data_IF_581680197033
#
_entry.id   IF_581680197033
#
_cell.length_a   1.000
_cell.length_b   1.000
_cell.length_c   1.000
_cell.angle_alpha   90.00
_cell.angle_beta   90.00
_cell.angle_gamma   90.00
#
_symmetry.space_group_name_H-M   'P 1'
#
loop_
_entity.id
_entity.type
_entity.pdbx_description
1 polymer ?
#
# COMPACT_ATOMS: atom_id res chain seq x y z
N UNK A 1 17.66 15.66 22.89
CA UNK A 1 17.09 16.62 22.55
C UNK A 1 17.18 17.41 23.67
N UNK A 2 17.25 18.75 22.46
CA UNK A 2 17.26 20.11 23.97
C UNK A 2 15.53 20.30 24.16
N UNK A 3 16.33 21.15 25.42
CA UNK A 3 14.58 21.14 26.31
C UNK A 3 13.75 21.65 25.44
N UNK A 4 13.77 22.61 24.74
CA UNK A 4 12.65 23.31 23.78
C UNK A 4 12.15 21.91 22.96
N UNK A 5 12.67 20.95 22.45
CA UNK A 5 12.12 19.85 21.82
C UNK A 5 11.54 19.11 22.28
N UNK A 6 11.91 18.87 24.00
CA UNK A 6 11.27 17.93 24.26
C UNK A 6 9.83 18.58 24.90
N UNK A 7 9.23 19.90 25.41
CA UNK A 7 8.77 20.71 26.00
C UNK A 7 7.70 20.93 24.50
N UNK A 8 7.85 20.88 23.63
CA UNK A 8 7.43 21.03 22.25
C UNK A 8 6.56 19.53 21.87
N UNK A 9 7.22 18.18 21.73
CA UNK A 9 6.92 17.06 21.88
C UNK A 9 5.57 16.63 22.78
N UNK A 10 6.01 16.90 24.23
CA UNK A 10 4.88 16.67 25.33
C UNK A 10 3.34 17.99 25.04
N UNK A 11 3.40 18.82 24.51
CA UNK A 11 2.64 19.66 23.86
C UNK A 11 1.31 19.13 22.74
N UNK A 12 2.26 18.64 21.80
CA UNK A 12 1.52 18.21 20.85
C UNK A 12 1.24 17.23 20.85
N UNK A 13 1.44 15.92 21.96
CA UNK A 13 1.25 14.79 21.76
C UNK A 13 -0.45 14.41 22.12
N UNK A 14 -0.09 15.71 23.01
CA UNK A 14 -2.11 15.73 23.95
C UNK A 14 -2.91 16.61 22.72
N UNK A 15 -2.21 17.26 21.46
CA UNK A 15 -3.31 18.00 20.51
C UNK A 15 -4.07 17.44 19.86
N UNK A 16 -5.40 17.83 19.42
CA UNK A 16 -6.31 16.78 18.58
C UNK A 16 -5.48 17.88 17.12
N UNK A 17 -4.57 16.50 16.31
CA UNK A 17 -4.13 16.98 14.78
C UNK A 17 -5.40 16.78 14.08
N UNK A 18 -5.42 17.74 13.05
CA UNK A 18 -6.19 17.28 11.87
C UNK A 18 -5.55 17.51 11.00
N UNK A 19 -5.70 17.10 9.65
CA UNK A 19 -5.48 17.10 8.54
C UNK A 19 -6.39 17.07 7.42
N UNK A 20 -6.16 18.41 6.47
CA UNK A 20 -7.13 18.40 5.57
C UNK A 20 -6.26 19.16 3.69
N UNK A 21 -6.47 18.51 3.09
CA UNK A 21 -6.40 18.73 2.07
C UNK A 21 -6.95 19.56 0.80
N UNK A 22 -7.38 20.60 1.44
CA UNK A 22 -7.97 21.72 0.76
C UNK A 22 -7.69 21.92 -0.99
N UNK A 23 -6.99 21.72 -1.50
CA UNK A 23 -6.25 21.71 -2.86
C UNK A 23 -6.67 20.69 -3.68
N UNK A 24 -7.58 19.27 -3.28
CA UNK A 24 -7.42 18.02 -3.23
C UNK A 24 -9.28 17.73 -4.24
N UNK A 25 -9.00 17.85 -5.20
CA UNK A 25 -10.49 17.83 -5.81
C UNK A 25 -10.87 16.21 -6.48
N UNK A 26 -11.92 15.85 -6.14
CA UNK A 26 -12.60 14.84 -6.53
C UNK A 26 -12.07 14.30 -7.65
N UNK A 27 -11.78 15.12 -8.47
CA UNK A 27 -11.11 14.64 -10.03
C UNK A 27 -9.75 14.02 -9.41
N UNK A 28 -8.79 14.59 -8.61
CA UNK A 28 -7.52 14.32 -8.21
C UNK A 28 -7.57 12.82 -7.45
N UNK A 29 -8.74 12.97 -6.53
CA UNK A 29 -8.95 11.49 -5.83
C UNK A 29 -9.15 10.38 -6.77
N UNK A 30 -10.18 10.53 -7.58
CA UNK A 30 -10.25 9.54 -9.04
C UNK A 30 -9.11 8.88 -9.97
N UNK A 31 -8.11 10.45 -10.37
CA UNK A 31 -7.18 9.68 -11.20
C UNK A 31 -6.28 8.96 -10.34
N UNK A 32 -5.97 9.65 -9.16
CA UNK A 32 -4.85 8.77 -8.26
C UNK A 32 -5.06 7.15 -8.15
N UNK A 33 -6.33 6.69 -7.53
CA UNK A 33 -7.11 5.71 -7.56
C UNK A 33 -6.77 4.53 -8.88
N UNK A 34 -7.07 5.24 -10.09
CA UNK A 34 -7.00 4.99 -11.33
C UNK A 34 -5.52 4.58 -11.78
N UNK A 35 -4.97 5.28 -11.55
CA UNK A 35 -2.95 5.32 -11.96
C UNK A 35 -2.76 3.99 -10.68
N UNK A 36 -2.54 4.36 -9.35
CA UNK A 36 -2.48 3.19 -8.40
C UNK A 36 -3.23 1.82 -9.01
N UNK A 37 -4.18 1.18 -9.58
CA UNK A 37 -4.78 0.23 -10.17
C UNK A 37 -3.93 -0.04 -11.40
N UNK A 38 -4.08 0.59 -12.27
CA UNK A 38 -3.56 0.79 -13.45
C UNK A 38 -1.75 0.00 -13.10
N UNK A 39 -1.00 1.05 -12.06
CA UNK A 39 0.14 0.35 -11.88
C UNK A 39 -0.16 -1.26 -11.35
N UNK A 40 -0.65 -1.37 -10.65
CA UNK A 40 -0.85 -2.80 -9.90
C UNK A 40 -1.21 -3.86 -10.64
N UNK A 41 -2.18 -3.13 -11.82
CA UNK A 41 -2.51 -4.35 -12.88
C UNK A 41 -1.61 -4.58 -13.57
N UNK A 42 -0.61 -3.68 -13.88
CA UNK A 42 0.34 -3.61 -14.68
C UNK A 42 1.80 -4.58 -14.12
N UNK A 43 1.53 -4.64 -13.05
CA UNK A 43 2.46 -5.75 -11.90
C UNK A 43 2.21 -7.01 -11.77
N UNK A 44 0.79 -7.20 -11.53
CA UNK A 44 -0.22 -8.46 -11.59
C UNK A 44 0.65 -8.86 -12.94
N UNK A 45 0.11 -8.31 -14.31
CA UNK A 45 0.41 -8.75 -15.46
C UNK A 45 2.09 -9.24 -15.51
N UNK A 46 2.81 -8.79 -15.48
CA UNK A 46 4.48 -9.09 -15.38
C UNK A 46 4.68 -10.00 -14.67
N UNK A 47 3.87 -10.56 -13.05
CA UNK A 47 3.87 -11.39 -12.92
C UNK A 47 3.60 -12.69 -13.25
N UNK A 48 2.58 -12.79 -13.84
CA UNK A 48 1.82 -13.46 -14.56
C UNK A 48 2.38 -13.97 -16.30
N UNK A 49 2.82 -13.26 -16.65
CA UNK A 49 3.91 -13.65 -17.55
C UNK A 49 5.14 -13.91 -17.69
N UNK A 50 5.71 -13.94 -16.01
CA UNK A 50 7.13 -14.61 -16.19
C UNK A 50 6.73 -16.47 -16.13
N UNK A 51 7.25 -16.45 -17.43
CA UNK A 51 7.32 -17.87 -17.71
C UNK A 51 8.21 -18.99 -17.16
N UNK A 52 9.80 -18.11 -16.53
CA UNK A 52 10.73 -18.70 -16.03
C UNK A 52 10.69 -19.40 -14.48
N UNK A 53 9.33 -19.63 -13.42
CA UNK A 53 8.87 -20.40 -12.72
C UNK A 53 8.19 -21.32 -13.37
N UNK A 54 8.63 -22.69 -12.09
CA UNK A 54 8.41 -24.30 -12.89
C UNK A 54 6.86 -23.96 -11.72
N UNK A 55 6.00 -24.91 -12.37
CA UNK A 55 4.86 -25.54 -11.89
C UNK A 55 5.06 -25.67 -10.50
N UNK A 56 5.54 -26.03 -9.86
CA UNK A 56 6.16 -26.11 -8.48
C UNK A 56 6.00 -24.95 -7.70
N UNK A 57 6.29 -23.84 -8.40
CA UNK A 57 6.74 -22.27 -7.47
C UNK A 57 5.47 -21.40 -7.89
N UNK A 58 4.24 -21.76 -8.29
CA UNK A 58 2.58 -21.44 -8.59
C UNK A 58 2.44 -20.72 -7.34
N UNK A 59 2.60 -21.02 -6.16
CA UNK A 59 2.19 -20.17 -4.81
C UNK A 59 3.03 -19.05 -5.11
N UNK A 60 4.17 -19.35 -5.34
CA UNK A 60 4.87 -17.73 -5.46
C UNK A 60 4.41 -16.64 -6.02
N UNK A 61 3.94 -16.70 -7.14
CA UNK A 61 3.38 -16.02 -8.47
C UNK A 61 1.97 -15.76 -7.17
N UNK A 62 1.24 -16.61 -6.87
CA UNK A 62 0.38 -16.20 -6.09
C UNK A 62 0.59 -15.19 -4.92
N UNK A 63 1.43 -15.18 -4.31
CA UNK A 63 2.03 -14.66 -2.92
C UNK A 63 2.12 -13.22 -3.36
N UNK A 64 3.07 -13.09 -4.68
CA UNK A 64 3.72 -11.97 -5.64
C UNK A 64 2.56 -10.85 -5.91
N UNK A 65 1.79 -11.43 -6.41
CA UNK A 65 0.18 -11.01 -6.36
C UNK A 65 -0.33 -10.62 -5.30
N UNK A 66 -0.50 -11.07 -4.10
CA UNK A 66 -0.85 -10.54 -2.70
C UNK A 66 -0.14 -9.54 -1.99
N UNK A 67 1.30 -9.48 -2.35
CA UNK A 67 2.11 -8.43 -2.03
C UNK A 67 1.53 -7.55 -2.75
N UNK A 68 1.76 -7.46 -4.00
CA UNK A 68 1.01 -6.43 -4.86
C UNK A 68 -0.35 -5.49 -4.64
N UNK A 69 -1.21 -6.31 -4.06
CA UNK A 69 -2.67 -5.91 -3.30
C UNK A 69 -2.22 -5.29 -2.10
N UNK A 70 -1.31 -5.69 -1.14
CA UNK A 70 -0.86 -5.40 0.48
C UNK A 70 -0.10 -4.07 0.14
N UNK A 71 0.90 -3.97 -0.93
CA UNK A 71 1.40 -2.49 -1.10
C UNK A 71 0.03 -1.29 -1.36
N UNK A 72 -0.65 -1.74 -2.19
CA UNK A 72 -1.80 -0.99 -2.33
C UNK A 72 -2.51 -0.43 -1.21
N UNK A 73 -2.06 -0.97 0.11
CA UNK A 73 -3.58 -0.94 1.45
C UNK A 73 -4.20 -1.54 0.91
N UNK A 74 -4.68 -2.65 0.28
CA UNK A 74 -5.30 -3.68 0.26
C UNK A 74 -5.20 -4.79 1.21
N UNK A 75 -5.67 -5.31 2.34
CA UNK A 75 -5.49 -6.30 2.86
C UNK A 75 -4.86 -7.56 2.76
N UNK A 76 -5.01 -7.65 0.75
CA UNK A 76 -4.38 -9.13 0.35
C UNK A 76 -5.98 -10.32 0.33
N UNK A 77 -6.93 -9.90 1.12
CA UNK A 77 -8.04 -11.00 1.48
C UNK A 77 -7.58 -11.80 2.52
N UNK A 78 -7.79 -13.10 2.54
CA UNK A 78 -7.86 -14.01 3.92
C UNK A 78 -6.80 -14.55 3.56
N UNK A 79 -5.70 -14.86 4.21
CA UNK A 79 -4.49 -15.49 4.20
C UNK A 79 -4.91 -16.63 5.00
N UNK A 80 -5.28 -18.09 3.62
CA UNK A 80 -4.84 -19.33 5.07
C UNK A 80 -3.55 -19.71 5.26
N UNK A 81 -3.15 -19.29 6.10
CA UNK A 81 -2.01 -20.03 7.01
C UNK A 81 -1.37 -21.49 6.15
N UNK A 82 -0.76 -21.81 5.66
CA UNK A 82 -0.15 -23.38 5.13
C UNK A 82 0.41 -24.26 6.40
N UNK A 83 -0.34 -25.07 7.67
CA UNK A 83 0.23 -25.31 8.94
C UNK A 83 1.12 -26.15 8.44
#
# INVERSE_FOLDING_TARGET
>A
MELYQEILCHVLANEKIQVSFPELTNTDVTKIVELECYKALAKIKAILEDDTLADSECFQQIEEIVCTFEELGSGGGSRHDFG
#
